data_IF_856192288484
#
_entry.id   IF_856192288484
#
_cell.length_a   1.000
_cell.length_b   1.000
_cell.length_c   1.000
_cell.angle_alpha   90.00
_cell.angle_beta   90.00
_cell.angle_gamma   90.00
#
_symmetry.space_group_name_H-M   'P 1'
#
loop_
_entity.id
_entity.type
_entity.pdbx_description
1 polymer ?
#
# COMPACT_ATOMS: atom_id res chain seq x y z
N UNK A 1 8.54 -43.15 -22.38
CA UNK A 1 7.64 -41.74 -22.47
C UNK A 1 8.43 -40.76 -21.71
N UNK A 2 9.33 -39.77 -22.01
CA UNK A 2 9.71 -38.83 -21.00
C UNK A 2 8.70 -38.13 -20.50
N UNK A 3 8.29 -37.95 -19.51
CA UNK A 3 7.79 -37.18 -18.28
C UNK A 3 7.61 -35.53 -18.83
N UNK A 4 6.61 -35.08 -19.61
CA UNK A 4 6.89 -33.79 -19.87
C UNK A 4 7.36 -32.86 -18.72
N UNK A 5 8.36 -32.09 -18.70
CA UNK A 5 8.70 -31.05 -17.79
C UNK A 5 7.71 -30.19 -17.53
N UNK A 6 6.96 -30.28 -15.96
CA UNK A 6 6.00 -29.26 -15.70
C UNK A 6 6.93 -27.90 -15.98
N UNK A 7 6.20 -26.87 -16.92
CA UNK A 7 6.88 -24.92 -16.70
C UNK A 7 7.29 -25.04 -15.44
N UNK A 8 8.24 -24.48 -14.42
CA UNK A 8 8.45 -23.64 -13.98
C UNK A 8 7.83 -22.31 -13.36
N UNK A 9 7.07 -22.31 -12.50
CA UNK A 9 6.70 -20.65 -12.13
C UNK A 9 7.18 -19.90 -12.20
N UNK A 10 6.78 -18.31 -12.53
CA UNK A 10 7.36 -17.03 -13.10
C UNK A 10 7.98 -16.60 -11.79
N UNK A 11 9.27 -16.31 -12.09
CA UNK A 11 10.24 -15.37 -10.90
C UNK A 11 10.12 -14.02 -10.94
N UNK A 12 10.06 -13.26 -9.97
CA UNK A 12 9.94 -11.98 -10.33
C UNK A 12 11.40 -11.41 -11.17
N UNK A 13 11.40 -10.57 -12.42
CA UNK A 13 12.67 -10.21 -13.51
C UNK A 13 13.10 -8.79 -12.75
N UNK A 14 12.51 -8.63 -11.70
CA UNK A 14 13.45 -7.21 -10.77
C UNK A 14 13.36 -8.07 -9.21
N UNK A 15 14.97 -8.00 -9.18
CA UNK A 15 14.97 -8.05 -7.81
C UNK A 15 14.61 -7.12 -6.79
N UNK A 16 15.29 -5.99 -7.31
CA UNK A 16 14.58 -4.65 -6.34
C UNK A 16 13.49 -4.16 -6.30
N UNK A 17 12.51 -4.88 -7.17
CA UNK A 17 10.81 -4.44 -6.79
C UNK A 17 10.40 -6.10 -7.35
N UNK A 18 10.24 -6.95 -6.27
CA UNK A 18 10.02 -8.19 -6.97
C UNK A 18 8.08 -8.11 -6.83
N UNK A 19 7.47 -7.36 -6.21
CA UNK A 19 5.71 -6.86 -6.98
C UNK A 19 5.81 -6.05 -8.05
N UNK A 20 6.91 -5.73 -8.77
CA UNK A 20 6.68 -4.50 -9.45
C UNK A 20 5.97 -3.29 -9.54
N UNK A 21 5.39 -3.17 -8.39
CA UNK A 21 4.71 -2.14 -7.52
C UNK A 21 5.33 -0.79 -7.37
N UNK A 22 6.66 -0.38 -7.32
CA UNK A 22 7.87 0.87 -7.13
C UNK A 22 7.09 1.68 -7.29
N UNK A 23 6.79 1.85 -9.07
CA UNK A 23 6.42 2.78 -9.96
C UNK A 23 4.78 3.36 -9.46
N UNK A 24 4.09 2.47 -8.92
CA UNK A 24 2.70 2.85 -8.13
C UNK A 24 2.97 3.60 -6.86
N UNK A 25 3.88 3.08 -6.22
CA UNK A 25 4.44 3.46 -4.76
C UNK A 25 4.89 5.13 -5.33
N UNK A 26 6.13 4.92 -5.83
CA UNK A 26 6.65 6.11 -5.75
C UNK A 26 5.54 7.31 -6.56
N UNK A 27 4.52 6.88 -7.35
CA UNK A 27 3.82 8.29 -8.03
C UNK A 27 2.94 8.14 -7.05
N UNK A 28 1.95 7.76 -6.35
CA UNK A 28 1.04 8.01 -5.05
C UNK A 28 1.37 8.45 -3.90
N UNK A 29 3.43 8.26 -3.28
CA UNK A 29 3.98 9.38 -2.43
C UNK A 29 3.58 10.63 -2.73
N UNK A 30 4.19 10.80 -4.41
CA UNK A 30 4.26 11.98 -5.15
C UNK A 30 2.73 12.80 -5.28
N UNK A 31 2.10 12.05 -4.89
CA UNK A 31 0.93 12.58 -4.97
C UNK A 31 0.06 13.07 -4.36
N UNK A 32 0.60 12.21 -2.53
CA UNK A 32 0.15 12.46 -1.64
C UNK A 32 1.17 13.87 -1.32
N UNK A 33 2.14 14.04 -1.32
CA UNK A 33 3.07 15.15 -0.80
C UNK A 33 2.31 16.38 -1.61
N UNK A 34 1.47 15.98 -3.06
CA UNK A 34 1.25 17.47 -3.50
C UNK A 34 -0.16 17.92 -2.89
N UNK A 35 -0.56 16.73 -2.61
CA UNK A 35 -1.98 16.84 -1.51
C UNK A 35 -1.76 17.84 -0.48
N UNK A 36 -0.69 17.21 0.51
CA UNK A 36 -0.42 17.65 1.84
C UNK A 36 0.30 19.35 1.62
N UNK A 37 0.83 19.36 0.35
CA UNK A 37 1.20 20.74 0.00
C UNK A 37 -0.42 21.70 0.09
N UNK A 38 -1.17 21.01 -0.40
CA UNK A 38 -2.37 22.40 -1.00
C UNK A 38 -3.06 22.26 0.49
N UNK A 39 -3.34 21.31 1.31
CA UNK A 39 -3.93 21.24 3.13
C UNK A 39 -2.95 22.26 3.29
N UNK A 40 -1.95 22.58 3.31
CA UNK A 40 -0.71 23.58 4.16
C UNK A 40 -1.09 24.81 3.62
N UNK A 41 -1.32 24.77 2.56
CA UNK A 41 -1.27 26.09 1.63
C UNK A 41 -2.87 26.84 2.14
N UNK A 42 -3.73 25.92 2.00
CA UNK A 42 -5.49 25.76 2.46
C UNK A 42 -5.13 26.94 3.91
N UNK A 43 -4.91 26.29 4.71
CA UNK A 43 -4.69 26.82 6.32
C UNK A 43 -3.95 27.98 6.66
N UNK A 44 -3.08 28.23 5.96
CA UNK A 44 -2.39 29.35 5.63
C UNK A 44 -2.69 30.15 4.94
N UNK A 45 -3.62 30.01 4.15
CA UNK A 45 -4.90 31.03 3.50
C UNK A 45 -5.75 31.49 4.53
N UNK A 46 -6.17 30.37 5.32
CA UNK A 46 -7.08 30.52 6.45
C UNK A 46 -6.80 31.32 7.34
N UNK A 47 -5.27 31.91 7.67
CA UNK A 47 -4.76 32.38 8.63
C UNK A 47 -4.15 33.77 8.44
N UNK A 48 -3.79 34.09 6.87
CA UNK A 48 -3.87 35.33 6.07
C UNK A 48 -5.11 36.13 6.43
N UNK A 49 -6.62 35.36 6.45
CA UNK A 49 -7.42 35.81 6.68
C UNK A 49 -7.69 36.81 7.93
N UNK A 50 -7.08 35.98 9.13
CA UNK A 50 -7.58 36.53 10.26
C UNK A 50 -6.64 38.08 10.23
N UNK A 51 -7.32 39.16 10.71
CA UNK A 51 -6.70 40.21 10.92
C UNK A 51 -5.80 40.27 12.23
N UNK A 52 -4.55 40.97 12.55
CA UNK A 52 -3.55 40.58 13.26
C UNK A 52 -2.31 41.81 13.60
N UNK A 53 -2.69 42.02 15.13
CA UNK A 53 -2.17 43.70 15.47
C UNK A 53 -1.20 42.90 16.41
N UNK A 54 0.14 43.78 16.82
CA UNK A 54 1.11 43.53 17.50
C UNK A 54 0.26 44.32 18.81
N UNK A 55 0.81 43.54 19.95
CA UNK A 55 0.19 43.59 21.18
C UNK A 55 1.09 44.22 22.55
N UNK A 56 1.19 44.99 23.18
CA UNK A 56 2.28 44.74 24.08
C UNK A 56 2.85 43.65 24.96
N UNK A 57 3.74 43.77 24.75
CA UNK A 57 4.81 41.98 25.23
C UNK A 57 5.16 41.09 24.30
N UNK A 58 5.34 41.75 22.53
CA UNK A 58 5.65 40.98 21.68
C UNK A 58 4.77 39.94 21.11
N UNK A 59 3.55 39.96 21.65
CA UNK A 59 2.32 38.97 21.10
C UNK A 59 1.35 39.60 20.64
N UNK A 60 0.75 38.62 19.65
CA UNK A 60 -0.58 38.94 18.25
C UNK A 60 -1.89 39.43 19.09
N UNK A 61 -2.71 40.47 18.80
CA UNK A 61 -4.19 40.13 19.26
C UNK A 61 -4.55 39.70 17.69
N UNK A 62 -5.30 39.02 17.78
CA UNK A 62 -6.34 38.47 16.52
C UNK A 62 -7.80 39.32 16.62
N UNK A 63 -8.09 39.55 15.98
CA UNK A 63 -9.64 40.42 15.66
C UNK A 63 -10.27 38.77 14.63
N UNK A 64 -10.94 37.99 15.83
CA UNK A 64 -11.77 36.63 15.22
C UNK A 64 -12.53 36.42 16.35
N UNK A 65 -14.12 36.48 15.85
CA UNK A 65 -14.99 35.37 16.82
C UNK A 65 -14.84 34.64 16.83
N UNK A 66 -15.66 33.58 17.68
CA UNK A 66 -15.90 32.00 17.91
C UNK A 66 -16.63 31.66 16.69
N UNK A 67 -17.57 32.31 16.02
CA UNK A 67 -18.21 31.53 14.69
C UNK A 67 -17.62 32.41 13.57
N UNK A 68 -16.99 33.03 12.93
CA UNK A 68 -15.64 33.39 12.06
C UNK A 68 -14.71 32.25 12.13
N UNK A 69 -14.39 31.55 13.16
CA UNK A 69 -13.17 30.80 13.71
C UNK A 69 -14.16 29.81 13.28
N UNK A 70 -14.95 29.06 14.05
CA UNK A 70 -15.62 27.42 13.97
C UNK A 70 -16.44 27.46 12.29
N UNK A 71 -16.21 28.61 11.57
CA UNK A 71 -16.59 28.64 10.04
C UNK A 71 -15.12 28.22 9.15
N UNK A 72 -14.30 28.68 9.45
CA UNK A 72 -12.73 28.97 8.67
C UNK A 72 -12.70 27.42 9.12
N UNK A 73 -13.04 26.95 10.42
CA UNK A 73 -12.14 25.34 10.48
C UNK A 73 -13.37 24.39 10.32
N UNK A 74 -14.70 24.77 9.89
CA UNK A 74 -15.28 23.51 9.15
C UNK A 74 -14.98 23.56 7.54
N UNK A 75 -15.01 24.74 6.88
CA UNK A 75 -14.55 25.10 5.22
C UNK A 75 -13.17 24.33 5.05
N UNK A 76 -12.24 24.46 6.26
CA UNK A 76 -11.02 23.84 5.99
C UNK A 76 -10.94 22.17 6.00
N UNK A 77 -11.70 22.04 7.44
CA UNK A 77 -12.35 20.02 7.39
C UNK A 77 -12.91 19.57 5.97
N UNK A 78 -13.73 20.37 5.32
CA UNK A 78 -14.28 19.85 3.65
C UNK A 78 -13.23 20.28 2.86
N UNK A 79 -12.49 20.74 3.02
CA UNK A 79 -11.23 20.80 1.85
C UNK A 79 -10.32 19.70 2.16
N UNK A 80 -9.83 19.36 3.35
CA UNK A 80 -8.96 18.35 3.40
C UNK A 80 -9.93 16.98 3.09
N UNK A 81 -10.91 16.81 2.84
CA UNK A 81 -12.07 15.41 2.64
C UNK A 81 -11.94 15.35 1.25
N UNK A 82 -11.86 16.70 0.65
CA UNK A 82 -11.84 16.52 -0.88
C UNK A 82 -10.37 16.51 -1.31
N UNK A 83 -9.44 17.11 -1.02
CA UNK A 83 -8.25 17.05 -1.31
C UNK A 83 -7.48 15.78 -0.88
N UNK A 84 -8.33 15.20 -0.13
CA UNK A 84 -7.57 13.41 0.65
C UNK A 84 -8.40 12.21 -0.51
N UNK A 85 -9.61 13.17 -1.02
CA UNK A 85 -10.92 12.31 -1.35
C UNK A 85 -11.52 11.15 -0.41
N UNK A 86 -11.81 11.65 0.94
CA UNK A 86 -12.06 11.23 2.31
C UNK A 86 -13.91 10.78 2.10
N UNK A 87 -13.96 12.07 0.88
CA UNK A 87 -15.59 12.29 0.87
C UNK A 87 -16.46 11.80 0.30
N UNK A 88 -15.60 10.34 -0.31
CA UNK A 88 -16.01 9.44 -2.50
C UNK A 88 -15.51 8.42 -1.99
N UNK A 89 -16.30 7.20 -1.36
CA UNK A 89 -15.83 5.84 -1.09
C UNK A 89 -15.80 5.40 -2.23
N UNK A 90 -16.16 5.68 -3.25
CA UNK A 90 -16.27 4.93 -4.71
C UNK A 90 -14.85 4.99 -5.70
N UNK A 91 -14.94 6.86 -5.87
CA UNK A 91 -13.58 7.26 -6.98
C UNK A 91 -12.52 7.94 -6.49
N UNK A 92 -12.48 7.81 -5.27
CA UNK A 92 -11.51 8.46 -4.43
C UNK A 92 -9.89 7.96 -5.61
N UNK A 93 -8.96 9.32 -5.66
CA UNK A 93 -7.87 9.19 -6.32
C UNK A 93 -6.83 7.60 -5.92
N UNK A 94 -6.61 7.74 -4.82
CA UNK A 94 -6.04 7.13 -4.15
C UNK A 94 -6.12 5.33 -4.62
N UNK A 95 -7.60 4.92 -4.49
CA UNK A 95 -8.38 4.12 -5.10
C UNK A 95 -8.05 3.69 -6.55
N UNK A 96 -8.67 4.67 -7.93
CA UNK A 96 -8.33 4.88 -8.95
C UNK A 96 -6.98 4.26 -9.79
N UNK A 97 -6.34 5.44 -9.21
CA UNK A 97 -5.17 5.46 -9.91
C UNK A 97 -4.10 4.75 -9.52
N UNK A 98 -4.05 3.80 -8.28
CA UNK A 98 -2.99 3.13 -7.63
C UNK A 98 -3.21 1.71 -6.89
N UNK A 99 -4.11 2.17 -5.84
CA UNK A 99 -4.76 0.60 -5.49
C UNK A 99 -5.44 -0.59 -6.54
N UNK A 100 -6.37 0.01 -7.06
CA UNK A 100 -6.89 -0.73 -8.40
C UNK A 100 -6.25 -1.42 -9.25
N UNK A 101 -5.30 -0.32 -9.81
CA UNK A 101 -3.88 -0.89 -10.88
C UNK A 101 -2.99 -1.51 -10.29
N UNK A 102 -3.05 -1.91 -9.06
CA UNK A 102 -2.30 -2.90 -8.26
C UNK A 102 -2.88 -4.37 -8.30
N UNK A 103 -3.98 -4.08 -7.58
CA UNK A 103 -5.01 -5.18 -7.55
C UNK A 103 -4.72 -6.08 -8.79
N UNK A 104 -5.34 -5.65 -10.10
CA UNK A 104 -5.28 -5.69 -11.24
C UNK A 104 -3.88 -6.55 -11.81
N UNK A 105 -3.29 -6.24 -11.70
CA UNK A 105 -1.76 -6.10 -11.96
C UNK A 105 -1.46 -7.79 -11.15
N UNK A 106 -2.08 -7.60 -9.49
CA UNK A 106 -1.38 -9.28 -8.96
C UNK A 106 -2.69 -10.27 -9.67
N UNK A 107 -3.62 -10.05 -10.22
CA UNK A 107 -4.87 -10.79 -10.87
C UNK A 107 -4.00 -11.41 -12.12
N UNK A 108 -3.61 -10.35 -12.89
CA UNK A 108 -2.46 -10.59 -14.57
C UNK A 108 -1.44 -11.69 -13.73
N UNK A 109 -0.28 -10.86 -12.91
CA UNK A 109 0.44 -12.16 -12.64
C UNK A 109 0.19 -13.05 -12.43
N UNK A 110 -0.96 -13.57 -11.47
CA UNK A 110 -1.12 -14.59 -11.09
C UNK A 110 -1.76 -15.54 -11.96
N UNK A 111 -2.42 -14.83 -12.81
CA UNK A 111 -3.08 -15.60 -14.16
C UNK A 111 -1.94 -15.95 -14.72
N UNK A 112 -1.21 -15.80 -15.40
CA UNK A 112 0.41 -15.80 -15.83
C UNK A 112 1.14 -17.21 -15.20
N UNK A 113 0.99 -16.95 -14.29
CA UNK A 113 1.68 -18.00 -13.43
C UNK A 113 0.94 -19.02 -13.09
N UNK A 114 -0.28 -19.14 -12.86
CA UNK A 114 -0.81 -20.38 -12.47
C UNK A 114 -0.84 -21.16 -14.57
N UNK A 115 -1.71 -20.45 -15.45
CA UNK A 115 -1.77 -20.54 -17.00
C UNK A 115 -0.60 -21.60 -17.17
N UNK A 116 0.93 -20.72 -17.81
CA UNK A 116 2.16 -21.72 -16.96
C UNK A 116 2.44 -22.89 -16.47
N UNK A 117 1.65 -22.76 -15.31
CA UNK A 117 2.08 -24.10 -14.80
C UNK A 117 0.79 -26.00 -14.46
N UNK A 118 -0.37 -24.72 -14.88
CA UNK A 118 -1.05 -26.12 -15.32
C UNK A 118 -2.07 -26.03 -16.60
N UNK A 119 -2.04 -26.96 -17.33
CA UNK A 119 -2.88 -26.95 -18.59
C UNK A 119 -4.67 -27.20 -18.38
N UNK A 120 -4.97 -27.89 -16.92
CA UNK A 120 -6.50 -27.52 -16.63
C UNK A 120 -6.98 -26.03 -16.18
N UNK A 121 -5.80 -24.80 -15.52
CA UNK A 121 -6.15 -23.84 -15.18
C UNK A 121 -5.94 -23.01 -16.71
N UNK A 122 -5.32 -23.13 -17.54
CA UNK A 122 -5.12 -22.75 -18.85
C UNK A 122 -6.04 -22.69 -20.03
N UNK A 123 -6.78 -24.09 -20.00
CA UNK A 123 -8.22 -24.21 -20.63
C UNK A 123 -8.98 -23.75 -20.30
N UNK A 124 -9.32 -24.21 -18.71
CA UNK A 124 -10.40 -23.25 -18.36
C UNK A 124 -10.74 -21.87 -17.58
N UNK A 125 -9.58 -20.80 -17.85
CA UNK A 125 -9.25 -19.93 -17.45
C UNK A 125 -9.05 -19.44 -18.71
N UNK A 126 -9.89 -18.48 -19.69
CA UNK A 126 -9.23 -17.81 -21.18
C UNK A 126 -8.34 -16.90 -21.12
N UNK A 127 -8.53 -16.09 -20.04
CA UNK A 127 -8.17 -14.36 -19.79
C UNK A 127 -8.09 -13.54 -18.92
N UNK A 128 -7.35 -13.07 -18.63
CA UNK A 128 -7.23 -12.17 -17.00
C UNK A 128 -8.78 -11.44 -17.30
N UNK A 129 -8.88 -10.76 -19.01
CA UNK A 129 -10.31 -9.90 -19.24
C UNK A 129 -11.46 -10.72 -18.16
N UNK A 130 -11.73 -11.80 -18.60
CA UNK A 130 -12.52 -13.01 -18.06
C UNK A 130 -12.63 -13.17 -16.48
N UNK A 131 -11.33 -12.76 -15.43
CA UNK A 131 -11.40 -12.65 -14.28
C UNK A 131 -12.03 -11.14 -14.02
N UNK A 132 -11.55 -10.05 -14.86
CA UNK A 132 -11.65 -9.07 -13.90
C UNK A 132 -13.16 -9.07 -14.28
N UNK A 133 -13.86 -9.03 -14.86
CA UNK A 133 -14.97 -9.25 -15.59
C UNK A 133 -15.70 -9.98 -14.04
N UNK A 134 -15.81 -11.33 -13.92
CA UNK A 134 -15.72 -11.98 -12.91
C UNK A 134 -16.85 -11.81 -11.63
N UNK A 135 -18.11 -12.52 -10.83
CA UNK A 135 -18.45 -11.96 -9.62
C UNK A 135 -17.66 -12.18 -8.30
N UNK A 136 -16.90 -12.98 -8.64
CA UNK A 136 -16.14 -13.20 -7.38
C UNK A 136 -14.82 -12.27 -7.42
N UNK A 137 -14.46 -11.88 -8.46
CA UNK A 137 -13.20 -11.20 -8.68
C UNK A 137 -13.40 -9.74 -8.23
N UNK A 138 -14.89 -9.14 -8.68
CA UNK A 138 -15.70 -7.75 -8.20
C UNK A 138 -15.82 -7.99 -6.52
N UNK A 139 -16.30 -9.13 -5.86
CA UNK A 139 -16.74 -9.05 -4.30
C UNK A 139 -15.39 -8.99 -3.52
N UNK A 140 -14.35 -9.52 -4.43
CA UNK A 140 -12.82 -9.68 -3.06
C UNK A 140 -12.36 -7.99 -3.72
N UNK A 141 -12.80 -7.14 -4.68
CA UNK A 141 -11.75 -6.45 -5.18
C UNK A 141 -12.50 -4.77 -4.27
N UNK A 142 -14.46 -4.77 -3.93
CA UNK A 142 -14.94 -4.09 -2.89
C UNK A 142 -14.22 -4.34 -1.39
N UNK A 143 -13.94 -5.16 -1.33
CA UNK A 143 -13.21 -5.46 0.10
C UNK A 143 -12.10 -4.67 0.25
N UNK A 144 -11.13 -4.75 -0.90
CA UNK A 144 -10.21 -4.06 -0.64
C UNK A 144 -9.89 -2.43 -0.63
N UNK A 145 -10.91 -2.14 -1.81
CA UNK A 145 -11.52 -0.36 -1.56
C UNK A 145 -12.01 -0.41 -0.50
N UNK A 146 -12.84 -0.57 0.35
CA UNK A 146 -13.21 0.13 1.34
C UNK A 146 -12.88 -0.41 2.84
N UNK A 147 -11.42 -1.10 2.72
CA UNK A 147 -10.53 -0.98 3.83
C UNK A 147 -9.66 -0.20 3.10
N UNK A 148 -9.37 0.70 2.19
CA UNK A 148 -8.38 1.37 1.71
C UNK A 148 -9.08 2.83 1.81
N UNK A 149 -10.41 2.93 1.85
CA UNK A 149 -11.13 3.95 2.22
C UNK A 149 -11.05 4.65 3.42
N UNK A 150 -11.56 3.50 4.40
CA UNK A 150 -10.68 3.58 5.62
C UNK A 150 -9.67 4.08 6.08
N UNK A 151 -8.85 3.90 5.45
CA UNK A 151 -7.41 4.77 5.70
C UNK A 151 -7.31 5.97 5.14
N UNK A 152 -7.93 6.11 4.38
CA UNK A 152 -8.09 7.87 3.93
C UNK A 152 -8.73 8.67 4.59
N UNK A 153 -9.63 7.77 5.20
CA UNK A 153 -10.54 8.51 5.96
C UNK A 153 -9.61 9.22 7.98
N UNK A 154 -9.19 7.82 7.81
CA UNK A 154 -8.09 8.18 9.56
C UNK A 154 -7.20 9.30 8.72
N UNK A 155 -6.41 8.96 7.41
CA UNK A 155 -5.56 10.37 7.59
C UNK A 155 -6.05 11.13 7.04
N UNK A 156 -7.44 11.63 6.61
CA UNK A 156 -8.06 12.93 7.08
C UNK A 156 -8.34 13.62 8.24
N UNK A 157 -9.04 12.79 9.05
CA UNK A 157 -9.35 12.97 10.18
C UNK A 157 -7.79 13.35 10.55
N UNK A 158 -7.04 12.63 10.98
CA UNK A 158 -5.67 12.69 11.62
C UNK A 158 -5.25 14.46 11.14
N UNK A 159 -5.15 14.43 10.11
CA UNK A 159 -4.62 15.81 9.39
C UNK A 159 -5.33 17.10 9.95
N UNK A 160 -6.84 16.93 9.85
CA UNK A 160 -7.59 17.83 10.26
C UNK A 160 -7.79 18.23 11.70
N UNK A 161 -7.49 17.54 12.88
CA UNK A 161 -7.39 17.95 13.97
C UNK A 161 -6.00 18.49 14.10
N UNK A 162 -4.74 17.64 14.04
CA UNK A 162 -3.65 18.30 13.88
C UNK A 162 -2.76 19.94 13.45
N UNK A 163 -4.25 19.54 12.31
CA UNK A 163 -3.98 20.87 11.73
C UNK A 163 -4.80 22.37 12.21
N UNK A 164 -5.92 21.65 12.80
CA UNK A 164 -6.71 23.12 13.65
C UNK A 164 -6.33 23.07 14.91
N UNK A 165 -5.72 22.07 15.33
CA UNK A 165 -5.07 22.58 16.79
C UNK A 165 -3.85 23.22 16.87
N UNK A 166 -2.77 23.36 15.63
CA UNK A 166 -2.04 24.16 15.56
C UNK A 166 -2.25 25.26 15.33
N UNK A 167 -3.25 25.91 14.19
CA UNK A 167 -4.11 27.16 14.00
C UNK A 167 -4.38 27.76 15.39
N UNK A 168 -5.38 26.75 16.29
CA UNK A 168 -5.88 27.72 17.06
C UNK A 168 -5.23 27.60 18.33
N UNK A 169 -4.37 26.64 18.95
CA UNK A 169 -3.09 26.90 19.69
C UNK A 169 -2.56 28.22 19.64
N UNK A 170 -1.73 28.91 18.18
CA UNK A 170 -1.59 29.66 17.92
C UNK A 170 -2.04 30.91 18.22
N UNK A 171 -2.95 30.94 17.65
CA UNK A 171 -4.33 32.12 17.61
C UNK A 171 -4.14 32.67 19.00
N UNK A 172 -4.84 31.62 19.91
CA UNK A 172 -5.06 31.67 21.32
C UNK A 172 -4.01 32.08 22.08
N UNK A 173 -2.64 31.81 22.39
CA UNK A 173 -1.26 32.17 22.70
C UNK A 173 -0.95 33.18 22.06
N UNK A 174 -1.56 33.98 21.09
CA UNK A 174 -0.67 35.15 20.09
C UNK A 174 -0.01 35.30 19.71
N UNK A 175 0.55 33.79 19.05
CA UNK A 175 1.98 33.61 18.53
C UNK A 175 1.65 34.84 17.26
N UNK A 176 3.33 35.01 16.65
CA UNK A 176 3.63 35.15 15.47
C UNK A 176 2.54 34.72 14.03
N UNK A 177 2.07 35.30 13.13
CA UNK A 177 0.84 34.43 12.49
C UNK A 177 2.34 33.95 11.46
N UNK A 178 3.42 34.32 11.03
CA UNK A 178 5.03 33.71 10.73
C UNK A 178 5.22 32.01 11.29
N UNK A 179 4.96 32.31 12.63
CA UNK A 179 5.78 30.79 13.15
C UNK A 179 4.47 30.31 13.03
N UNK A 180 3.08 30.16 13.44
CA UNK A 180 2.17 29.77 13.01
C UNK A 180 2.22 29.16 11.33
N UNK A 181 2.43 29.76 10.67
CA UNK A 181 2.32 29.93 9.33
C UNK A 181 3.42 28.79 9.28
N UNK A 182 4.89 28.78 9.75
CA UNK A 182 5.54 27.28 9.88
C UNK A 182 5.88 26.63 10.34
N UNK A 183 4.91 26.17 11.48
CA UNK A 183 4.05 24.76 12.38
C UNK A 183 3.62 24.26 11.28
N UNK A 184 2.50 25.07 10.70
CA UNK A 184 1.85 24.60 9.18
C UNK A 184 2.21 23.41 8.53
N UNK A 185 3.13 24.17 7.96
CA UNK A 185 4.01 23.76 7.10
C UNK A 185 4.95 22.37 7.37
N UNK A 186 5.43 22.78 8.60
CA UNK A 186 6.34 21.53 9.80
C UNK A 186 5.27 20.24 9.76
N UNK A 187 4.33 20.65 10.09
CA UNK A 187 2.76 19.65 10.43
C UNK A 187 2.65 18.49 9.12
N UNK A 188 2.48 19.66 7.90
CA UNK A 188 2.12 18.97 6.91
C UNK A 188 3.31 17.59 5.74
N UNK A 189 4.39 18.70 6.35
CA UNK A 189 5.36 16.92 6.16
C UNK A 189 5.72 16.14 7.25
N UNK A 190 4.88 15.94 8.18
CA UNK A 190 4.66 14.80 9.03
C UNK A 190 3.21 14.26 8.55
N UNK A 191 2.44 14.71 8.11
CA UNK A 191 1.23 14.14 7.32
C UNK A 191 1.65 13.37 6.67
N UNK A 192 2.39 14.07 5.20
CA UNK A 192 3.25 13.19 4.48
C UNK A 192 3.89 11.96 4.71
N UNK A 193 4.77 11.94 5.79
CA UNK A 193 5.01 10.27 5.98
C UNK A 193 4.43 9.23 6.28
N UNK A 194 3.15 9.57 7.21
CA UNK A 194 2.12 8.83 7.56
C UNK A 194 1.64 8.11 6.01
N UNK A 195 0.95 9.33 5.35
CA UNK A 195 0.52 8.92 4.01
C UNK A 195 1.53 7.70 3.08
N UNK A 196 2.90 8.52 2.73
CA UNK A 196 3.78 7.47 2.35
C UNK A 196 4.03 6.27 2.77
N UNK A 197 3.19 6.00 4.21
CA UNK A 197 3.04 4.18 4.92
C UNK A 197 1.70 3.91 4.37
N UNK A 198 0.73 4.52 3.94
CA UNK A 198 -0.60 3.95 3.66
C UNK A 198 -0.19 4.01 2.19
N UNK A 199 0.60 4.91 1.61
CA UNK A 199 1.34 4.54 0.01
C UNK A 199 1.65 2.68 -0.42
N UNK A 200 2.52 2.71 0.51
CA UNK A 200 3.29 1.35 0.70
C UNK A 200 2.67 0.42 1.43
N UNK A 201 1.61 0.72 2.32
CA UNK A 201 1.00 -0.67 2.86
C UNK A 201 0.12 -1.05 1.64
N UNK A 202 -1.10 -0.24 1.19
CA UNK A 202 -1.99 -0.81 0.84
C UNK A 202 -1.76 -0.90 -0.46
N UNK A 203 -1.31 -0.30 -1.74
CA UNK A 203 -0.83 -0.92 -2.81
C UNK A 203 -0.17 -2.14 -3.09
N UNK A 204 1.04 -2.85 -1.93
CA UNK A 204 1.51 -4.15 -2.18
C UNK A 204 0.44 -5.09 -1.41
N UNK A 205 -0.14 -4.62 -0.92
CA UNK A 205 -1.00 -5.60 -0.12
C UNK A 205 -2.05 -5.78 -1.32
N UNK A 206 -2.93 -4.99 -1.56
CA UNK A 206 -4.07 -4.95 -2.99
C UNK A 206 -3.66 -5.78 -4.07
N UNK A 207 -1.51 -6.08 -4.36
CA UNK A 207 -1.39 -6.93 -5.08
C UNK A 207 -1.34 -8.71 -4.71
N UNK A 208 -0.70 -8.30 -3.32
CA UNK A 208 -0.54 -9.64 -2.25
C UNK A 208 -1.57 -9.96 -2.71
N UNK A 209 -3.02 -9.58 -2.49
CA UNK A 209 -4.37 -10.23 -2.01
C UNK A 209 -4.86 -10.73 -3.32
N UNK A 210 -4.39 -9.97 -4.31
CA UNK A 210 -5.04 -10.16 -5.75
C UNK A 210 -4.61 -11.64 -6.20
N UNK A 211 -3.01 -11.60 -5.54
CA UNK A 211 -2.43 -13.58 -6.11
C UNK A 211 -3.31 -14.28 -5.15
N UNK A 212 -3.23 -13.90 -4.15
CA UNK A 212 -3.63 -14.76 -3.01
C UNK A 212 -5.24 -15.52 -3.70
N UNK A 213 -6.15 -14.47 -3.92
CA UNK A 213 -7.47 -14.76 -4.05
C UNK A 213 -7.55 -14.95 -5.62
N UNK A 214 -6.69 -15.22 -6.84
CA UNK A 214 -7.06 -15.76 -7.90
C UNK A 214 -6.27 -17.08 -7.21
N UNK A 215 -5.60 -17.33 -6.56
CA UNK A 215 -4.95 -19.15 -6.05
C UNK A 215 -5.86 -19.78 -6.04
N UNK A 216 -6.91 -18.76 -4.65
CA UNK A 216 -7.60 -19.53 -3.61
C UNK A 216 -9.13 -20.45 -5.40
N UNK A 217 -9.32 -18.90 -5.73
CA UNK A 217 -10.24 -19.48 -7.03
C UNK A 217 -9.99 -20.25 -7.65
N UNK A 218 -8.57 -20.74 -8.16
CA UNK A 218 -8.39 -21.48 -8.94
C UNK A 218 -7.97 -22.73 -8.66
N UNK A 219 -7.63 -22.78 -7.41
CA UNK A 219 -8.01 -24.34 -7.27
C UNK A 219 -9.20 -24.68 -5.84
N UNK A 220 -10.24 -23.82 -5.99
CA UNK A 220 -11.45 -24.48 -6.11
C UNK A 220 -12.26 -24.85 -6.97
N UNK A 221 -12.03 -24.10 -8.62
CA UNK A 221 -12.80 -24.55 -9.68
C UNK A 221 -12.03 -25.67 -10.35
N UNK A 222 -10.75 -25.71 -10.19
CA UNK A 222 -10.08 -26.40 -11.04
C UNK A 222 -9.11 -27.58 -10.14
N UNK A 223 -9.60 -27.66 -8.87
CA UNK A 223 -8.62 -28.84 -8.23
C UNK A 223 -7.14 -28.64 -8.19
N UNK A 224 -6.53 -27.67 -8.71
CA UNK A 224 -5.28 -27.81 -8.45
C UNK A 224 -4.49 -27.67 -7.08
N UNK A 225 -3.32 -27.89 -7.06
CA UNK A 225 -2.81 -28.00 -5.92
C UNK A 225 -1.58 -26.92 -5.94
N UNK A 226 -1.61 -26.06 -4.93
CA UNK A 226 -0.06 -25.27 -4.92
C UNK A 226 -0.08 -25.01 -3.77
N UNK A 227 1.55 -24.31 -3.44
CA UNK A 227 1.89 -23.52 -2.05
C UNK A 227 2.40 -22.08 -2.67
N UNK A 228 2.37 -21.31 -2.12
CA UNK A 228 2.61 -20.10 -1.91
C UNK A 228 4.31 -19.96 -1.54
N UNK A 229 4.94 -19.78 -2.51
CA UNK A 229 6.29 -19.49 -2.02
C UNK A 229 6.85 -17.76 -1.88
N UNK A 230 7.13 -17.72 -0.46
CA UNK A 230 7.16 -16.61 -0.01
C UNK A 230 8.53 -15.69 -1.11
N UNK A 231 8.49 -14.67 -1.47
CA UNK A 231 9.24 -13.95 -1.71
C UNK A 231 9.94 -11.97 -1.29
N UNK A 232 10.67 -12.55 -0.76
CA UNK A 232 11.19 -11.30 0.10
C UNK A 232 11.78 -10.78 -1.02
N UNK A 233 11.78 -9.07 -1.01
CA UNK A 233 12.13 -7.60 -1.38
C UNK A 233 14.03 -7.79 -1.22
N UNK A 234 14.54 -8.74 -0.07
CA UNK A 234 16.00 -8.78 -0.01
C UNK A 234 16.86 -7.60 -0.49
N UNK A 235 15.91 -6.71 -0.19
CA UNK A 235 16.45 -5.17 -0.44
C UNK A 235 17.31 -4.28 0.79
N UNK A 236 18.23 -3.48 1.27
CA UNK A 236 18.85 -3.36 2.40
C UNK A 236 17.68 -3.05 3.38
N UNK A 237 16.71 -2.49 3.58
CA UNK A 237 15.87 -2.29 3.84
C UNK A 237 14.78 -3.59 3.96
N UNK A 238 15.07 -4.98 3.94
CA UNK A 238 14.53 -6.05 3.92
C UNK A 238 14.39 -6.21 5.67
N UNK A 239 13.15 -6.74 6.54
CA UNK A 239 13.34 -7.50 7.89
C UNK A 239 14.07 -8.83 7.78
N UNK A 240 14.73 -9.21 8.91
CA UNK A 240 15.27 -10.41 9.01
C UNK A 240 14.23 -11.67 8.66
N UNK A 241 13.19 -11.67 9.51
CA UNK A 241 11.92 -12.47 9.90
C UNK A 241 11.41 -12.37 8.12
N UNK A 242 11.22 -11.35 7.52
CA UNK A 242 10.66 -11.41 5.61
C UNK A 242 11.89 -12.01 4.95
N UNK A 243 13.24 -12.10 4.69
CA UNK A 243 14.08 -12.41 4.32
C UNK A 243 14.10 -14.17 4.33
N UNK A 244 13.87 -14.80 6.28
CA UNK A 244 13.83 -16.07 6.19
C UNK A 244 13.42 -16.50 5.86
N UNK A 245 11.86 -16.03 5.26
CA UNK A 245 11.00 -17.09 4.61
C UNK A 245 10.99 -17.30 2.96
N UNK A 246 11.79 -16.42 2.49
CA UNK A 246 12.32 -16.56 1.16
C UNK A 246 12.49 -17.70 0.80
N UNK A 247 12.31 -18.21 -0.59
CA UNK A 247 12.27 -19.57 -1.41
C UNK A 247 10.97 -20.35 -0.23
N UNK A 248 10.93 -20.72 0.73
CA UNK A 248 9.91 -21.40 1.52
C UNK A 248 8.43 -21.35 0.68
N UNK A 249 7.86 -22.24 0.97
CA UNK A 249 6.46 -22.84 0.42
C UNK A 249 5.37 -22.60 1.72
N UNK A 250 4.49 -22.00 1.57
CA UNK A 250 3.51 -21.52 2.86
C UNK A 250 2.02 -21.97 2.01
N UNK A 251 1.32 -22.43 2.92
CA UNK A 251 -0.76 -22.38 2.53
C UNK A 251 -1.00 -20.90 2.00
N UNK A 252 -2.24 -20.24 1.40
CA UNK A 252 -2.24 -19.19 0.98
C UNK A 252 -2.79 -18.63 2.49
N UNK A 253 -3.46 -19.31 3.34
CA UNK A 253 -4.41 -18.99 4.73
C UNK A 253 -2.33 -18.96 5.69
N UNK A 254 -1.58 -19.53 5.78
CA UNK A 254 -0.06 -19.35 6.59
C UNK A 254 -0.07 -18.10 6.30
N UNK A 255 0.57 -17.39 4.82
CA UNK A 255 0.45 -16.30 4.26
C UNK A 255 -0.19 -15.03 4.76
N UNK A 256 -1.69 -14.95 4.72
CA UNK A 256 -2.41 -14.66 5.06
C UNK A 256 -2.27 -13.94 6.72
N UNK A 257 -2.24 -15.08 7.50
CA UNK A 257 -1.96 -14.92 8.90
C UNK A 257 -0.78 -14.51 9.35
N UNK A 258 0.33 -14.80 8.56
CA UNK A 258 1.59 -14.69 8.59
C UNK A 258 1.80 -12.68 8.44
N UNK A 259 1.16 -12.32 7.48
CA UNK A 259 0.74 -10.87 7.43
C UNK A 259 0.20 -10.05 7.92
N UNK A 260 -1.14 -10.58 8.95
CA UNK A 260 -1.88 -9.85 9.68
C UNK A 260 -0.73 -9.80 11.13
N UNK A 261 0.04 -10.75 11.67
CA UNK A 261 0.58 -10.39 12.62
C UNK A 261 2.20 -9.28 12.64
N UNK A 262 2.14 -9.07 13.69
CA UNK A 262 3.33 -8.02 14.01
C UNK A 262 3.69 -6.97 13.00
N UNK A 263 2.62 -6.42 12.52
CA UNK A 263 3.08 -5.52 11.54
C UNK A 263 3.50 -6.44 10.02
N UNK A 264 3.50 -7.56 9.80
CA UNK A 264 4.55 -7.75 8.84
C UNK A 264 3.67 -7.90 7.35
N UNK A 265 1.87 -7.52 6.86
CA UNK A 265 1.80 -7.00 6.19
C UNK A 265 2.39 -5.26 5.66
N UNK A 266 2.63 -4.70 6.65
CA UNK A 266 2.84 -2.89 6.78
C UNK A 266 4.39 -2.79 5.98
N UNK A 267 4.35 -1.89 5.36
CA UNK A 267 5.51 -0.75 4.42
C UNK A 267 6.56 -1.79 3.72
N UNK A 268 5.56 -3.42 3.52
CA UNK A 268 6.27 -4.86 3.27
C UNK A 268 6.29 -4.91 1.66
N UNK A 269 7.54 -4.82 1.04
CA UNK A 269 7.68 -5.12 -0.20
C UNK A 269 8.09 -6.54 -0.87
N UNK A 270 7.42 -7.75 0.28
CA UNK A 270 7.64 -8.66 -0.01
C UNK A 270 6.11 -9.02 -1.01
N UNK A 271 6.34 -10.48 -2.03
CA UNK A 271 5.03 -10.95 -2.69
C UNK A 271 5.32 -12.69 -2.15
N UNK A 272 4.23 -12.98 -2.98
CA UNK A 272 3.94 -14.75 -2.86
C UNK A 272 3.78 -15.03 -4.19
N UNK A 273 4.35 -16.45 -4.60
CA UNK A 273 4.31 -16.97 -6.10
C UNK A 273 3.54 -17.95 -5.47
N UNK A 274 2.13 -18.45 -6.59
CA UNK A 274 1.91 -20.02 -6.35
C UNK A 274 2.51 -21.04 -7.16
N UNK A 275 3.16 -22.16 -6.66
CA UNK A 275 4.41 -23.17 -7.29
C UNK A 275 3.12 -24.67 -6.69
N UNK A 276 3.26 -25.46 -8.27
CA UNK A 276 1.84 -25.93 -8.33
C UNK A 276 3.39 -27.22 -7.49
N UNK A 277 1.95 -28.20 -6.61
CA UNK A 277 2.54 -29.52 -5.84
C UNK A 277 1.63 -30.69 -6.05
N UNK A 278 2.50 -31.72 -5.66
CA UNK A 278 2.02 -33.11 -5.36
C UNK A 278 1.26 -33.45 -4.00
N UNK A 279 0.84 -34.06 -3.96
CA UNK A 279 -0.29 -34.66 -2.90
C UNK A 279 0.69 -34.16 -1.39
N UNK A 280 2.22 -34.86 -1.27
CA UNK A 280 2.88 -34.66 -0.33
C UNK A 280 3.53 -33.22 -0.18
N UNK A 281 2.50 -32.26 -1.19
CA UNK A 281 3.19 -31.02 -0.52
C UNK A 281 4.99 -30.39 -1.55
N UNK A 282 5.22 -31.01 -2.19
CA UNK A 282 6.21 -31.41 -2.96
C UNK A 282 6.15 -30.46 -3.86
N UNK A 283 7.29 -29.10 -4.18
CA UNK A 283 7.04 -28.62 -6.08
C UNK A 283 6.97 -29.57 -7.13
N UNK A 284 6.11 -29.26 -8.20
CA UNK A 284 6.22 -30.33 -8.95
C UNK A 284 7.65 -29.90 -9.91
N UNK A 285 7.80 -28.66 -9.71
CA UNK A 285 8.85 -28.03 -10.81
C UNK A 285 10.07 -28.12 -9.35
N UNK A 286 10.87 -28.90 -9.75
CA UNK A 286 12.23 -29.64 -8.84
C UNK A 286 13.44 -28.15 -9.00
N UNK A 287 13.46 -27.48 -9.80
CA UNK A 287 14.33 -26.00 -9.52
C UNK A 287 13.99 -24.93 -9.16
N UNK A 288 12.87 -24.71 -8.83
CA UNK A 288 12.34 -23.52 -8.79
C UNK A 288 12.93 -22.80 -7.13
N UNK A 289 12.54 -23.79 -5.87
CA UNK A 289 13.09 -23.30 -4.95
C UNK A 289 14.54 -23.28 -5.20
N UNK A 290 15.66 -23.77 -5.82
CA UNK A 290 16.74 -23.68 -5.76
C UNK A 290 17.30 -21.88 -6.72
N UNK A 291 16.32 -21.69 -7.75
CA UNK A 291 16.82 -20.64 -8.49
C UNK A 291 16.10 -19.33 -7.25
N UNK A 292 14.90 -19.79 -6.28
CA UNK A 292 15.14 -18.87 -5.38
C UNK A 292 16.37 -18.52 -4.71
N UNK A 293 16.82 -19.63 -4.01
CA UNK A 293 17.50 -19.74 -2.82
C UNK A 293 18.70 -18.92 -2.87
N UNK A 294 19.53 -19.18 -4.72
CA UNK A 294 20.29 -18.20 -5.45
C UNK A 294 20.18 -16.94 -5.33
N UNK A 295 18.72 -16.61 -5.55
CA UNK A 295 18.49 -15.07 -5.24
C UNK A 295 18.62 -14.83 -4.23
N UNK A 296 18.26 -15.22 -3.13
CA UNK A 296 18.89 -15.23 -1.57
C UNK A 296 20.12 -15.04 -0.99
N UNK A 297 20.86 -16.18 -1.50
CA UNK A 297 22.30 -16.08 -1.55
C UNK A 297 23.23 -15.23 -2.45
N UNK A 298 22.84 -14.88 -3.43
CA UNK A 298 23.56 -13.38 -4.28
C UNK A 298 22.94 -12.35 -3.41
N UNK A 299 21.99 -11.93 -2.72
CA UNK A 299 21.44 -10.89 -2.21
C UNK A 299 22.07 -10.58 -0.64
N UNK A 300 22.15 -11.75 0.02
CA UNK A 300 23.10 -11.76 1.34
C UNK A 300 24.51 -11.77 1.19
N UNK A 301 25.28 -11.96 -0.31
CA UNK A 301 26.69 -11.64 -0.08
C UNK A 301 26.65 -10.14 -0.08
N UNK A 302 26.10 -9.15 -0.69
CA UNK A 302 25.82 -8.19 -0.62
C UNK A 302 26.17 -7.18 0.89
N UNK A 303 26.24 -8.06 1.80
CA UNK A 303 26.50 -7.66 3.48
C UNK A 303 25.28 -7.05 3.66
N UNK A 304 23.77 -7.03 3.58
CA UNK A 304 23.07 -6.30 4.40
C UNK A 304 22.60 -6.84 5.70
N UNK A 305 21.96 -5.54 6.21
CA UNK A 305 21.58 -6.40 7.83
C UNK A 305 21.31 -7.21 8.41
N UNK A 306 19.96 -7.66 7.31
CA UNK A 306 19.40 -8.73 7.22
C UNK A 306 20.58 -9.85 6.77
N UNK A 307 21.62 -9.69 6.32
CA UNK A 307 22.36 -11.14 6.29
C UNK A 307 23.43 -11.49 7.35
N UNK A 308 23.77 -10.90 8.21
CA UNK A 308 24.09 -10.87 9.28
C UNK A 308 23.71 -11.85 10.70
N UNK A 309 22.57 -12.43 10.30
CA UNK A 309 21.67 -12.78 11.58
C UNK A 309 21.37 -14.42 10.84
#
# INVERSE_FOLDING_TARGET
MTKKKLKSPILPGNLKDPTGADRLERGAMSEFARRMKRIGKAYKGILDRIPASPSVNQRYTFDLDSTQLSMLLSNASLLVDEILGADNETEFWFWTEYVNPAYQRGTAQEFANLAQQSAVYAAGQESVSTILLSEPYRRRLILVRARTFEEMKNLSADVKADMARILTDGLGRGQNPLEIAKRLTEQTGIESRRANRIARTEITTALRRARLDEDDEARERYGIRTKQMHISALSPTTRSTHAARHAHLYTAEEQREWWAKDANGVNCKCSTIAVMVDESGKPLSDTIIDKAQKTFNTMKARGYQWAKG
#
